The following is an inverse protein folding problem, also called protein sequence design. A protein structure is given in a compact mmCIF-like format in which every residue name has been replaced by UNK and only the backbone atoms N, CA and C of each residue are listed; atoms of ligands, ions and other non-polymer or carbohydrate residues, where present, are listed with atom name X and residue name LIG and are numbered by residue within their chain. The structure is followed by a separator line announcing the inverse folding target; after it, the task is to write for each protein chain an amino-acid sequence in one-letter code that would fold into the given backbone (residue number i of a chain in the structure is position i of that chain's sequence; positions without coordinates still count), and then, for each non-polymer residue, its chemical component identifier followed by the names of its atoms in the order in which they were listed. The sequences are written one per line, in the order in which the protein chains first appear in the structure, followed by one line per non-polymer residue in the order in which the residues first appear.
data_IF_742286794202
#
_entry.id   IF_742286794202
#
_cell.length_a   1.000
_cell.length_b   1.000
_cell.length_c   1.000
_cell.angle_alpha   90.00
_cell.angle_beta   90.00
_cell.angle_gamma   90.00
#
_symmetry.space_group_name_H-M   'P 1'
#
loop_
_entity.id
_entity.type
_entity.pdbx_description
1 polymer ?
#
# COMPACT_ATOMS: atom_id res chain seq x y z
N UNK A 1 6.72 -8.52 5.73
CA UNK A 1 6.86 -7.39 4.65
C UNK A 1 5.86 -7.84 3.54
N UNK A 2 4.91 -6.84 3.42
CA UNK A 2 4.08 -6.80 1.91
C UNK A 2 3.84 -6.20 0.94
N UNK A 3 3.65 -6.15 -0.31
CA UNK A 3 3.33 -5.06 -1.86
C UNK A 3 1.41 -5.01 -1.02
N UNK A 4 1.25 -3.16 -1.39
CA UNK A 4 -0.08 -2.79 -1.23
C UNK A 4 0.45 -1.65 -2.63
N UNK A 5 -0.86 -1.64 -3.40
CA UNK A 5 -0.92 -0.39 -4.46
C UNK A 5 -1.71 0.95 -3.41
N UNK A 6 -1.07 1.70 -3.24
CA UNK A 6 -1.78 3.17 -2.75
C UNK A 6 -2.88 3.38 -3.61
N UNK A 7 -4.36 3.63 -2.84
CA UNK A 7 -5.28 4.15 -3.60
C UNK A 7 -5.40 5.73 -3.12
N UNK A 8 -4.86 6.01 -2.59
CA UNK A 8 -4.32 7.86 -2.61
C UNK A 8 -3.12 8.32 -2.48
N UNK A 9 -2.78 9.35 -2.36
CA UNK A 9 -1.48 9.62 -2.66
C UNK A 9 -1.50 10.56 -1.09
N UNK A 10 -0.22 9.76 -0.38
CA UNK A 10 0.03 10.52 1.12
C UNK A 10 1.54 10.39 1.58
N UNK A 11 2.08 10.84 2.13
CA UNK A 11 3.55 11.17 3.04
C UNK A 11 3.75 9.97 3.86
N UNK A 12 4.72 9.55 4.07
CA UNK A 12 4.41 8.00 4.60
C UNK A 12 5.99 8.23 4.81
N UNK A 13 6.53 8.50 6.27
CA UNK A 13 8.41 8.24 6.78
C UNK A 13 8.99 9.27 6.17
N UNK A 14 8.81 10.57 5.55
CA UNK A 14 9.18 11.39 4.61
C UNK A 14 9.09 11.36 3.10
N UNK A 15 8.20 9.73 2.91
CA UNK A 15 8.21 9.52 1.13
C UNK A 15 6.82 10.31 0.28
N UNK A 16 6.66 10.42 -0.01
CA UNK A 16 5.64 10.75 -1.09
C UNK A 16 5.12 9.29 -1.62
N UNK A 17 4.61 8.55 -1.14
CA UNK A 17 3.67 7.48 -1.66
C UNK A 17 2.25 8.15 -2.30
N UNK A 18 2.80 8.02 -4.24
CA UNK A 18 2.01 8.25 -5.19
C UNK A 18 0.81 7.70 -5.08
N UNK A 19 -0.66 8.18 -5.43
CA UNK A 19 -2.15 7.01 -5.85
C UNK A 19 -1.49 5.96 -7.25
N UNK A 20 -1.90 4.84 -6.70
CA UNK A 20 -2.01 3.76 -8.10
C UNK A 20 -0.48 2.72 -8.05
N UNK A 21 0.35 3.17 -7.61
CA UNK A 21 1.80 2.69 -6.99
C UNK A 21 1.99 1.85 -6.41
N UNK A 22 2.73 0.38 -6.63
CA UNK A 22 2.40 -0.11 -5.70
C UNK A 22 4.13 -0.29 -4.74
N UNK A 23 4.06 -0.48 -3.33
CA UNK A 23 4.94 -0.40 -2.29
C UNK A 23 5.33 -1.09 -1.39
N UNK A 24 5.68 -1.60 -1.18
CA UNK A 24 6.54 -2.87 0.06
C UNK A 24 6.42 -2.37 1.22
N UNK A 25 5.82 -2.36 2.14
CA UNK A 25 5.68 -1.73 3.33
C UNK A 25 5.68 -2.97 4.35
N UNK A 26 5.65 -3.01 5.51
CA UNK A 26 5.52 -3.82 6.94
C UNK A 26 3.93 -4.57 6.80
N UNK A 27 3.97 -5.42 7.34
CA UNK A 27 2.41 -6.60 7.14
C UNK A 27 1.55 -5.27 8.27
N UNK A 28 1.79 -5.53 9.64
CA UNK A 28 0.94 -4.35 10.02
C UNK A 28 0.75 -2.96 9.33
N UNK A 29 1.47 -2.36 9.00
CA UNK A 29 1.22 -1.31 7.92
C UNK A 29 0.32 -1.29 6.77
N UNK A 30 0.35 -2.21 6.21
CA UNK A 30 -0.23 -2.82 5.02
C UNK A 30 -1.85 -3.07 5.29
N UNK A 31 -1.89 -3.88 6.89
CA UNK A 31 -3.55 -4.21 7.23
C UNK A 31 -4.05 -3.30 7.77
N UNK A 32 -3.58 -2.09 8.35
CA UNK A 32 -4.16 -0.82 8.43
C UNK A 32 -4.48 -0.16 7.61
N UNK A 33 -3.65 -0.04 6.23
CA UNK A 33 -4.15 0.77 5.07
C UNK A 33 -4.97 -0.12 4.11
N UNK A 34 -5.01 -1.10 4.30
CA UNK A 34 -6.63 -1.88 4.01
C UNK A 34 -7.47 -1.78 4.55
N UNK A 35 -7.73 -2.14 5.37
CA UNK A 35 -8.84 -1.69 6.37
C UNK A 35 -9.21 -0.88 6.16
N UNK A 36 -8.74 0.84 6.16
CA UNK A 36 -9.06 2.18 6.06
C UNK A 36 -9.08 2.71 4.77
N UNK A 37 -9.01 1.50 3.60
CA UNK A 37 -9.10 1.84 2.10
C UNK A 37 -8.08 3.10 1.64
N UNK A 38 -6.99 2.79 2.61
CA UNK A 38 -5.94 3.73 2.18
C UNK A 38 -5.25 2.68 0.96
N UNK A 39 -4.94 1.53 1.26
CA UNK A 39 -3.98 0.85 0.03
C UNK A 39 -4.88 -0.83 -0.35
N UNK A 40 -4.52 -1.15 -1.27
CA UNK A 40 -4.91 -2.47 -1.52
C UNK A 40 -4.43 -3.75 -1.84
N UNK A 41 -4.68 -4.62 -1.59
CA UNK A 41 -3.40 -5.66 -1.15
C UNK A 41 -2.78 -6.17 -2.38
N UNK A 42 -1.90 -6.12 -3.11
CA UNK A 42 -1.31 -6.70 -4.03
C UNK A 42 -1.05 -8.03 -4.05
N UNK A 43 -1.94 -8.80 -4.67
CA UNK A 43 -1.42 -10.79 -4.69
C UNK A 43 -0.92 -10.78 -5.87
N UNK A 44 0.23 -11.00 -6.00
CA UNK A 44 0.59 -11.58 -7.24
C UNK A 44 0.50 -12.78 -7.95
N UNK A 45 -1.25 -12.23 -7.78
CA UNK A 45 -1.79 -13.64 -9.13
C UNK A 45 -2.53 -12.92 -9.95
N UNK A 46 -1.76 -12.55 -10.59
CA UNK A 46 -1.99 -12.22 -12.30
C UNK A 46 -2.16 -13.41 -13.07
N UNK A 47 -2.84 -13.86 -13.49
CA UNK A 47 -3.44 -15.25 -14.43
C UNK A 47 -2.94 -16.42 -14.10
#
# INVERSE_FOLDING_TARGET
MMKVKMNIQTMYRGELLRAGKIYTVSEETAERWIISKIAEKVNDKEA
#
